data_IF_777057103524
#
_entry.id   IF_777057103524
#
_cell.length_a   1.000
_cell.length_b   1.000
_cell.length_c   1.000
_cell.angle_alpha   90.00
_cell.angle_beta   90.00
_cell.angle_gamma   90.00
#
_symmetry.space_group_name_H-M   'P 1'
#
loop_
_entity.id
_entity.type
_entity.pdbx_description
1 polymer ?
#
# COMPACT_ATOMS: atom_id res chain seq x y z
N UNK A 1 -37.44 -66.80 27.92
CA UNK A 1 -37.16 -66.85 27.13
C UNK A 1 -38.45 -65.75 26.46
N UNK A 2 -37.43 -64.68 26.26
CA UNK A 2 -38.85 -63.77 25.57
C UNK A 2 -38.33 -63.45 23.75
N UNK A 3 -38.79 -64.20 22.95
CA UNK A 3 -38.91 -64.17 21.74
C UNK A 3 -38.69 -63.12 21.06
N UNK A 4 -37.30 -63.14 20.41
CA UNK A 4 -36.86 -61.69 19.46
C UNK A 4 -37.86 -61.39 18.27
N UNK A 5 -38.62 -60.37 18.41
CA UNK A 5 -39.31 -60.47 16.94
C UNK A 5 -38.50 -59.79 16.34
N UNK A 6 -37.73 -60.27 15.26
CA UNK A 6 -37.92 -59.19 14.22
C UNK A 6 -38.73 -58.74 13.29
N UNK A 7 -38.38 -57.38 13.63
CA UNK A 7 -39.79 -56.73 12.66
C UNK A 7 -39.08 -56.96 11.50
N UNK A 8 -39.53 -57.48 10.42
CA UNK A 8 -38.71 -57.56 9.09
C UNK A 8 -40.18 -56.99 8.36
N UNK A 9 -40.38 -55.78 8.63
CA UNK A 9 -41.35 -54.65 8.36
C UNK A 9 -40.69 -53.70 7.36
N UNK A 10 -40.76 -53.17 6.04
CA UNK A 10 -40.50 -52.01 5.96
C UNK A 10 -40.96 -50.93 6.86
N UNK A 11 -40.15 -50.04 7.25
CA UNK A 11 -40.67 -49.01 8.08
C UNK A 11 -41.14 -47.83 6.76
N UNK A 12 -42.59 -48.23 6.47
CA UNK A 12 -43.22 -46.99 5.89
C UNK A 12 -43.31 -45.23 6.66
N UNK A 13 -42.33 -44.80 6.19
CA UNK A 13 -42.50 -43.20 7.14
C UNK A 13 -43.64 -42.42 6.44
N UNK A 14 -44.64 -42.00 6.52
CA UNK A 14 -45.41 -41.33 5.52
C UNK A 14 -44.50 -39.89 5.88
N UNK A 15 -44.05 -38.81 4.77
CA UNK A 15 -43.18 -37.85 4.57
C UNK A 15 -42.25 -37.67 4.97
N UNK A 16 -41.64 -38.87 5.06
CA UNK A 16 -39.76 -38.87 4.98
C UNK A 16 -39.37 -38.30 5.98
N UNK A 17 -39.38 -38.44 7.83
CA UNK A 17 -39.51 -38.03 9.21
C UNK A 17 -39.62 -39.88 9.82
N UNK A 18 -38.38 -39.69 10.38
CA UNK A 18 -37.95 -40.52 11.14
C UNK A 18 -37.57 -39.75 12.77
N UNK A 19 -38.78 -39.94 13.67
CA UNK A 19 -38.52 -39.03 14.77
C UNK A 19 -37.73 -40.44 15.88
N UNK A 20 -36.57 -40.23 16.11
CA UNK A 20 -35.97 -40.66 17.03
C UNK A 20 -36.98 -40.23 18.48
N UNK A 21 -37.87 -40.90 19.13
CA UNK A 21 -38.03 -40.57 20.16
C UNK A 21 -37.01 -41.78 21.37
N UNK A 22 -36.58 -40.78 22.12
CA UNK A 22 -35.18 -41.11 23.13
C UNK A 22 -35.35 -42.73 23.23
N UNK A 23 -34.33 -43.63 22.66
CA UNK A 23 -34.15 -45.04 22.75
C UNK A 23 -34.53 -45.53 24.43
N UNK A 24 -35.29 -46.62 24.48
CA UNK A 24 -35.00 -47.18 25.81
C UNK A 24 -33.77 -47.90 26.33
N UNK A 25 -33.48 -47.22 27.00
CA UNK A 25 -32.61 -47.37 28.28
C UNK A 25 -32.36 -48.93 28.37
N UNK A 26 -31.34 -49.73 27.45
CA UNK A 26 -30.84 -51.17 27.83
C UNK A 26 -30.39 -52.17 26.42
N UNK A 27 -30.53 -51.45 25.18
CA UNK A 27 -30.07 -52.38 24.37
C UNK A 27 -29.60 -52.07 22.90
N UNK A 28 -28.84 -51.40 22.78
CA UNK A 28 -27.94 -51.10 21.77
C UNK A 28 -26.58 -51.77 21.46
N UNK A 29 -26.46 -53.32 21.14
CA UNK A 29 -25.28 -53.53 20.48
C UNK A 29 -24.95 -52.78 19.09
N UNK A 30 -24.56 -51.45 18.69
CA UNK A 30 -24.48 -51.41 17.50
C UNK A 30 -24.13 -50.02 17.70
N UNK A 31 -23.43 -49.34 16.54
CA UNK A 31 -23.20 -47.70 16.20
C UNK A 31 -24.46 -46.85 15.68
N UNK A 32 -24.72 -46.22 17.21
CA UNK A 32 -25.98 -45.08 16.83
C UNK A 32 -25.45 -44.90 15.90
N UNK A 33 -26.52 -44.59 14.74
CA UNK A 33 -26.61 -43.87 13.66
C UNK A 33 -27.32 -42.34 13.44
N UNK A 34 -26.90 -41.68 13.50
CA UNK A 34 -27.35 -40.25 13.66
C UNK A 34 -28.17 -40.03 12.35
N UNK A 35 -29.24 -40.14 12.67
CA UNK A 35 -30.09 -39.56 11.07
C UNK A 35 -30.37 -37.92 10.94
N UNK A 36 -30.17 -37.26 10.63
CA UNK A 36 -30.44 -36.10 9.99
C UNK A 36 -31.64 -35.14 9.26
N UNK A 37 -32.00 -34.42 9.49
CA UNK A 37 -33.11 -34.00 8.93
C UNK A 37 -33.40 -32.56 8.89
N UNK A 38 -34.56 -31.71 8.85
CA UNK A 38 -34.29 -30.15 8.52
C UNK A 38 -34.69 -29.68 9.96
N UNK A 39 -35.06 -30.40 10.83
CA UNK A 39 -35.01 -29.98 12.38
C UNK A 39 -33.53 -30.28 13.36
N UNK A 40 -33.14 -31.59 12.62
CA UNK A 40 -32.25 -32.15 13.33
C UNK A 40 -30.68 -32.05 12.17
N UNK A 41 -29.94 -30.82 12.21
CA UNK A 41 -29.28 -30.77 11.39
C UNK A 41 -27.93 -31.04 11.85
N UNK A 42 -27.35 -31.83 10.80
CA UNK A 42 -25.58 -31.43 11.38
C UNK A 42 -24.93 -30.54 11.41
N UNK A 43 -24.29 -30.68 12.68
CA UNK A 43 -23.04 -29.40 13.40
C UNK A 43 -22.15 -29.66 12.01
N UNK A 44 -21.36 -28.81 12.06
CA UNK A 44 -19.75 -29.06 11.52
C UNK A 44 -19.02 -30.06 12.05
N UNK A 45 -18.90 -30.45 13.46
CA UNK A 45 -18.47 -31.83 14.03
C UNK A 45 -19.17 -32.54 13.59
N UNK A 46 -20.26 -33.01 13.37
CA UNK A 46 -20.72 -34.34 12.88
C UNK A 46 -20.59 -34.61 11.40
N UNK A 47 -19.60 -33.53 10.81
CA UNK A 47 -19.76 -33.85 9.00
C UNK A 47 -18.28 -33.88 8.94
N UNK A 48 -17.12 -33.78 10.21
CA UNK A 48 -15.85 -33.42 10.51
C UNK A 48 -15.43 -32.03 9.55
N UNK A 49 -16.18 -31.54 9.86
CA UNK A 49 -15.64 -30.07 9.11
C UNK A 49 -15.20 -29.11 10.23
N UNK A 50 -15.39 -29.54 11.64
CA UNK A 50 -15.21 -28.52 12.96
C UNK A 50 -13.74 -27.17 13.00
N UNK A 51 -12.74 -27.24 11.20
CA UNK A 51 -12.22 -26.37 11.01
C UNK A 51 -12.64 -25.69 9.91
N UNK A 52 -13.67 -25.84 8.90
CA UNK A 52 -14.48 -24.95 8.65
C UNK A 52 -14.61 -23.90 8.20
N UNK A 53 -13.92 -23.13 7.75
CA UNK A 53 -14.13 -21.67 7.61
C UNK A 53 -15.53 -21.47 7.65
N UNK A 54 -16.55 -20.41 7.88
CA UNK A 54 -17.60 -20.39 7.70
C UNK A 54 -17.71 -19.14 6.74
N UNK A 55 -19.07 -18.70 5.92
CA UNK A 55 -18.45 -17.86 4.83
C UNK A 55 -18.97 -16.46 5.86
N UNK A 56 -18.22 -15.36 5.30
CA UNK A 56 -17.93 -14.47 6.06
C UNK A 56 -16.89 -14.17 7.26
N UNK A 57 -16.69 -15.24 7.59
CA UNK A 57 -15.69 -15.71 8.96
C UNK A 57 -14.24 -14.69 8.34
N UNK A 58 -13.69 -13.34 9.09
CA UNK A 58 -12.24 -12.87 8.92
C UNK A 58 -12.63 -11.99 7.35
N UNK A 59 -13.61 -12.00 6.72
CA UNK A 59 -14.46 -11.20 6.01
C UNK A 59 -14.57 -11.77 4.32
N UNK A 60 -13.89 -13.36 4.67
CA UNK A 60 -13.67 -13.77 3.44
C UNK A 60 -15.47 -14.18 3.03
N UNK A 61 -15.70 -14.45 1.78
CA UNK A 61 -16.97 -14.64 1.14
C UNK A 61 -18.27 -13.65 2.04
N UNK A 62 -17.93 -12.54 2.64
CA UNK A 62 -18.92 -11.28 3.43
C UNK A 62 -18.11 -10.18 3.46
N UNK A 63 -18.71 -9.45 4.42
CA UNK A 63 -18.38 -7.94 4.27
C UNK A 63 -17.35 -8.10 5.68
N UNK A 64 -16.14 -7.28 5.39
CA UNK A 64 -14.96 -6.99 6.28
C UNK A 64 -15.58 -6.58 7.36
N UNK A 65 -14.73 -6.95 8.27
CA UNK A 65 -14.65 -5.76 9.60
C UNK A 65 -14.64 -4.28 9.74
N UNK A 66 -15.53 -3.39 10.14
CA UNK A 66 -15.53 -2.26 9.98
C UNK A 66 -15.22 -1.33 11.09
N UNK A 67 -14.24 -0.76 10.78
CA UNK A 67 -13.66 -0.03 12.06
C UNK A 67 -14.56 1.57 12.64
N UNK A 68 -15.64 1.35 12.61
CA UNK A 68 -16.75 2.44 12.81
C UNK A 68 -16.88 2.62 14.42
N UNK A 69 -16.95 3.86 14.37
CA UNK A 69 -16.67 4.23 16.04
C UNK A 69 -15.38 4.48 16.54
N UNK A 70 -14.26 4.26 16.13
CA UNK A 70 -12.85 4.14 16.51
C UNK A 70 -12.27 5.38 15.78
N UNK A 71 -12.50 6.28 16.62
CA UNK A 71 -11.35 7.68 16.89
C UNK A 71 -9.80 7.79 16.54
N UNK A 72 -9.05 6.83 16.99
CA UNK A 72 -7.86 7.01 15.96
C UNK A 72 -7.26 5.62 15.78
N UNK A 73 -5.95 5.89 15.12
CA UNK A 73 -5.48 5.06 14.73
C UNK A 73 -4.73 3.30 15.79
N UNK A 74 -4.71 3.92 16.99
CA UNK A 74 -4.77 2.76 17.69
C UNK A 74 -5.57 2.24 18.33
N UNK A 75 -6.56 2.96 18.35
CA UNK A 75 -8.00 2.00 18.76
C UNK A 75 -8.38 1.32 17.52
N UNK A 76 -8.47 1.77 15.95
CA UNK A 76 -8.59 0.90 15.16
C UNK A 76 -7.18 -0.57 15.21
N UNK A 77 -6.19 -0.03 15.25
CA UNK A 77 -5.51 -1.26 15.20
C UNK A 77 -5.22 -2.06 16.17
N UNK A 78 -5.63 -1.79 17.13
CA UNK A 78 -6.18 -2.78 18.65
C UNK A 78 -7.05 -3.75 18.50
N UNK A 79 -8.62 -2.85 17.90
CA UNK A 79 -9.49 -3.87 17.18
C UNK A 79 -9.19 -4.64 16.37
N UNK A 80 -8.06 -4.41 15.40
CA UNK A 80 -8.44 -5.25 14.13
C UNK A 80 -7.13 -6.50 14.46
N UNK A 81 -6.21 -6.35 15.44
CA UNK A 81 -5.74 -6.96 16.27
C UNK A 81 -6.30 -8.50 16.46
N UNK A 82 -6.95 -7.82 17.36
CA UNK A 82 -7.66 -8.52 18.31
C UNK A 82 -8.77 -9.76 17.97
N UNK A 83 -9.01 -9.15 16.34
CA UNK A 83 -9.55 -10.24 15.27
C UNK A 83 -8.55 -11.03 14.81
N UNK A 84 -7.25 -11.14 14.72
CA UNK A 84 -6.26 -11.85 14.09
C UNK A 84 -6.06 -11.41 12.66
N UNK A 85 -6.03 -12.06 11.62
CA UNK A 85 -5.80 -12.13 10.22
C UNK A 85 -7.49 -11.95 9.55
N UNK A 86 -7.43 -10.72 9.01
CA UNK A 86 -8.65 -10.59 7.91
C UNK A 86 -8.92 -9.34 6.79
N UNK A 87 -9.93 -9.31 6.22
CA UNK A 87 -10.79 -7.80 5.79
C UNK A 87 -11.21 -7.23 6.55
N UNK A 88 -10.60 -5.89 5.89
CA UNK A 88 -11.43 -4.90 7.20
C UNK A 88 -11.82 -3.41 5.85
N UNK A 89 -12.46 -2.87 6.69
CA UNK A 89 -13.13 -1.45 5.83
C UNK A 89 -12.79 -0.21 7.04
N UNK A 90 -12.18 0.80 6.69
CA UNK A 90 -12.00 1.94 7.17
C UNK A 90 -13.06 2.80 7.59
N UNK A 91 -13.80 3.05 8.30
CA UNK A 91 -14.69 3.78 8.86
C UNK A 91 -14.61 4.47 9.60
N UNK A 92 -13.84 6.04 9.29
CA UNK A 92 -13.85 7.10 10.58
C UNK A 92 -15.23 7.90 10.72
N UNK A 93 -15.17 8.15 11.90
CA UNK A 93 -16.53 9.13 12.39
C UNK A 93 -15.70 10.63 12.15
N UNK A 94 -16.76 11.26 12.34
CA UNK A 94 -16.74 12.65 12.31
C UNK A 94 -15.70 13.14 13.76
N UNK A 95 -15.04 13.90 13.68
CA UNK A 95 -13.81 14.28 14.64
C UNK A 95 -12.48 13.28 15.07
N UNK A 96 -12.25 12.29 14.14
CA UNK A 96 -11.73 11.06 14.61
C UNK A 96 -10.13 11.82 14.05
N UNK A 97 -9.52 11.60 14.75
CA UNK A 97 -7.96 11.90 14.12
C UNK A 97 -7.25 10.61 14.00
N UNK A 98 -7.42 9.35 13.05
CA UNK A 98 -7.21 8.65 12.83
C UNK A 98 -6.65 8.98 10.87
N UNK A 99 -5.63 8.63 10.81
CA UNK A 99 -4.91 8.64 9.57
C UNK A 99 -5.26 7.57 8.52
N UNK A 100 -5.83 6.51 8.46
CA UNK A 100 -6.78 5.24 7.77
C UNK A 100 -7.70 6.63 7.03
N UNK A 101 -7.57 5.55 5.68
CA UNK A 101 -8.63 6.67 4.81
C UNK A 101 -10.11 6.14 5.08
N UNK A 102 -11.01 6.82 4.61
CA UNK A 102 -12.20 6.93 4.91
C UNK A 102 -12.81 5.87 4.02
N UNK A 103 -13.42 5.08 4.38
CA UNK A 103 -14.39 4.21 3.44
C UNK A 103 -13.10 3.27 2.37
N UNK A 104 -12.08 3.28 3.52
CA UNK A 104 -10.59 2.84 2.57
C UNK A 104 -10.48 0.96 2.67
N UNK A 105 -10.51 -0.02 1.56
CA UNK A 105 -10.35 -1.37 2.16
C UNK A 105 -9.00 -1.83 2.41
N UNK A 106 -8.99 -2.92 3.34
CA UNK A 106 -7.68 -3.50 3.97
C UNK A 106 -7.84 -5.04 3.88
N UNK A 107 -6.22 -5.24 4.60
CA UNK A 107 -5.88 -6.76 4.98
C UNK A 107 -4.95 -6.16 6.24
N UNK A 108 -5.29 -6.92 7.43
CA UNK A 108 -4.93 -6.69 8.71
C UNK A 108 -4.51 -8.61 8.83
N UNK A 109 -3.07 -8.36 8.84
CA UNK A 109 -2.10 -10.01 9.08
C UNK A 109 -1.46 -10.06 10.54
N UNK A 110 -1.46 -10.93 11.26
CA UNK A 110 -1.03 -11.09 12.55
C UNK A 110 -0.78 -12.72 12.45
N UNK A 111 0.86 -12.92 12.92
CA UNK A 111 1.30 -14.26 13.31
C UNK A 111 2.45 -13.93 14.54
N UNK A 112 1.73 -14.71 15.68
CA UNK A 112 2.34 -13.94 16.76
C UNK A 112 2.06 -12.65 17.39
N UNK A 113 3.11 -11.99 18.30
CA UNK A 113 2.84 -10.91 18.18
C UNK A 113 2.89 -9.61 17.12
N UNK A 114 3.66 -10.23 16.09
CA UNK A 114 3.79 -9.17 14.66
C UNK A 114 2.63 -9.32 14.23
N UNK A 115 2.39 -8.18 13.59
CA UNK A 115 1.27 -7.42 12.79
C UNK A 115 1.44 -6.46 11.37
N UNK A 116 0.73 -6.96 11.12
CA UNK A 116 0.59 -5.42 9.70
C UNK A 116 -0.72 -5.25 9.01
N UNK A 117 -1.04 -4.13 8.80
CA UNK A 117 -2.09 -3.61 7.98
C UNK A 117 -1.75 -3.04 6.79
N UNK A 118 -2.48 -3.16 5.58
CA UNK A 118 -2.52 -2.59 4.42
C UNK A 118 -4.38 -1.15 4.62
N UNK A 119 -4.28 -0.51 4.34
CA UNK A 119 -5.25 0.47 3.56
C UNK A 119 -5.27 1.05 2.41
N UNK A 120 -6.02 0.69 1.68
CA UNK A 120 -6.32 1.30 0.34
C UNK A 120 -7.58 2.94 0.39
N UNK A 121 -7.04 3.59 0.18
CA UNK A 121 -8.26 4.64 -0.37
C UNK A 121 -9.04 3.98 -1.49
N UNK A 122 -10.46 3.66 -1.37
CA UNK A 122 -11.42 3.77 -2.33
C UNK A 122 -11.14 4.17 -3.18
N UNK A 123 -11.18 5.76 -3.53
CA UNK A 123 -11.34 7.28 -4.91
C UNK A 123 -10.03 7.35 -5.55
N UNK A 124 -9.03 7.35 -4.72
CA UNK A 124 -7.88 7.62 -4.85
C UNK A 124 -6.44 6.46 -4.81
N UNK A 125 -7.03 5.34 -4.70
CA UNK A 125 -5.96 4.22 -4.73
C UNK A 125 -4.64 4.43 -3.95
N UNK A 126 -4.71 5.05 -3.26
CA UNK A 126 -3.13 5.87 -2.47
C UNK A 126 -3.35 4.28 -1.60
N UNK A 127 -2.15 3.96 -0.72
CA UNK A 127 -2.23 2.85 0.05
C UNK A 127 -0.81 3.67 1.40
N UNK A 128 -1.82 3.00 2.52
CA UNK A 128 -0.81 3.50 3.62
C UNK A 128 -0.61 1.59 4.13
N UNK A 129 0.37 1.85 4.42
CA UNK A 129 1.11 0.21 5.17
C UNK A 129 1.25 0.94 6.74
N UNK A 130 0.67 0.36 8.16
CA UNK A 130 0.66 0.43 9.44
C UNK A 130 1.80 -1.05 9.94
N UNK A 131 2.33 -1.08 10.70
CA UNK A 131 3.31 -2.38 11.18
C UNK A 131 4.04 -1.94 13.22
N UNK A 132 3.72 -3.20 13.39
CA UNK A 132 4.09 -2.95 14.45
C UNK A 132 4.24 -4.75 15.32
N UNK A 133 4.13 -4.67 16.60
CA UNK A 133 4.44 -5.75 17.76
C UNK A 133 3.31 -5.20 18.72
N UNK A 134 2.67 -6.06 19.94
CA UNK A 134 1.67 -6.09 20.61
C UNK A 134 2.48 -5.33 21.35
N UNK A 135 3.44 -5.29 21.64
CA UNK A 135 4.13 -4.21 23.02
C UNK A 135 3.96 -2.78 22.73
N UNK A 136 4.19 -2.43 21.14
CA UNK A 136 4.49 -1.50 20.54
C UNK A 136 2.85 -0.75 20.58
N UNK A 137 2.16 -1.47 19.96
CA UNK A 137 0.94 -1.10 20.02
C UNK A 137 -0.02 -0.53 21.44
N UNK A 138 0.24 -1.95 22.37
CA UNK A 138 0.08 -1.53 23.73
C UNK A 138 -0.03 0.28 24.25
N UNK A 139 1.68 0.45 24.07
CA UNK A 139 2.19 1.55 24.24
C UNK A 139 1.51 2.38 23.30
N UNK A 140 1.09 2.55 22.42
CA UNK A 140 0.09 3.08 21.61
C UNK A 140 1.25 3.43 20.69
N UNK A 141 2.48 2.73 20.13
CA UNK A 141 3.34 3.30 19.10
C UNK A 141 3.23 2.43 17.91
N UNK A 142 3.06 2.71 16.73
CA UNK A 142 3.23 1.62 15.33
C UNK A 142 4.25 2.51 14.32
N UNK A 143 4.43 1.66 13.27
CA UNK A 143 5.20 2.42 12.27
C UNK A 143 3.78 2.56 11.66
N UNK A 144 3.79 3.59 10.08
CA UNK A 144 3.23 4.29 9.20
C UNK A 144 3.76 4.43 8.05
N UNK A 145 3.54 4.31 6.92
CA UNK A 145 3.97 4.49 5.30
C UNK A 145 2.95 4.84 4.63
N UNK A 146 3.08 5.83 3.41
CA UNK A 146 2.32 5.96 2.67
C UNK A 146 3.36 5.61 1.54
N UNK A 147 2.77 5.09 0.63
CA UNK A 147 3.47 4.39 -0.42
C UNK A 147 3.23 5.42 -1.78
N UNK A 148 4.34 5.71 -2.20
CA UNK A 148 4.50 7.08 -3.56
C UNK A 148 3.78 5.76 -4.66
N UNK A 149 3.08 6.56 -5.18
CA UNK A 149 2.54 6.18 -6.85
C UNK A 149 2.10 7.37 -7.64
N UNK A 150 1.67 6.65 -9.10
CA UNK A 150 0.85 7.83 -9.69
C UNK A 150 -0.10 8.48 -9.02
N UNK A 151 -0.68 8.08 -8.07
CA UNK A 151 -1.72 8.89 -7.03
C UNK A 151 -1.42 9.56 -5.72
N UNK A 152 -0.60 9.57 -5.75
CA UNK A 152 0.33 9.79 -4.79
C UNK A 152 2.06 10.42 -4.64
N UNK A 153 2.50 10.87 -5.46
CA UNK A 153 3.77 11.75 -5.77
C UNK A 153 4.79 12.36 -5.01
N UNK A 154 5.87 11.87 -4.63
CA UNK A 154 6.88 12.32 -3.84
C UNK A 154 7.00 13.94 -4.24
N UNK A 155 6.49 14.80 -3.36
CA UNK A 155 7.27 16.13 -3.27
C UNK A 155 8.56 16.55 -3.25
N UNK A 156 9.07 17.48 -4.17
CA UNK A 156 10.51 17.85 -3.89
C UNK A 156 11.23 17.63 -2.60
N UNK A 157 11.23 17.96 -1.57
CA UNK A 157 10.77 17.87 -0.18
C UNK A 157 10.83 16.42 0.14
N UNK A 158 10.55 15.33 -0.24
CA UNK A 158 10.39 14.26 0.20
C UNK A 158 11.66 13.29 -0.34
N UNK A 159 12.01 13.61 -1.82
CA UNK A 159 12.99 13.36 -2.48
C UNK A 159 14.30 13.87 -2.04
N UNK A 160 14.89 14.61 -0.99
CA UNK A 160 15.69 15.91 -0.79
C UNK A 160 15.68 16.50 -1.91
N UNK A 161 15.06 17.24 -2.79
CA UNK A 161 15.30 18.10 -3.64
C UNK A 161 14.70 19.47 -3.37
N UNK A 162 14.69 19.68 -1.89
CA UNK A 162 13.59 20.86 -1.31
C UNK A 162 14.11 22.49 -1.94
N UNK A 163 15.51 22.45 -2.40
CA UNK A 163 16.64 23.45 -2.26
C UNK A 163 16.82 23.84 -3.84
N UNK A 164 16.32 22.70 -4.64
CA UNK A 164 16.32 22.71 -6.33
C UNK A 164 15.18 23.55 -6.77
N UNK A 165 15.54 25.02 -6.84
CA UNK A 165 14.65 25.65 -7.92
C UNK A 165 13.82 24.89 -9.12
N UNK A 166 12.79 24.93 -9.51
CA UNK A 166 12.68 25.27 -11.04
C UNK A 166 12.43 25.07 -12.39
N UNK A 167 13.72 26.32 -11.97
CA UNK A 167 14.15 27.09 -12.95
C UNK A 167 14.67 26.27 -13.86
N UNK A 168 14.48 27.31 -15.24
CA UNK A 168 14.70 26.66 -16.30
C UNK A 168 16.39 26.41 -16.24
N UNK A 169 17.08 24.49 -16.05
CA UNK A 169 18.17 24.77 -15.76
C UNK A 169 18.81 25.36 -17.52
N UNK A 170 19.90 25.67 -17.65
CA UNK A 170 20.72 25.60 -18.56
C UNK A 170 20.99 24.16 -19.36
N UNK A 171 20.23 24.28 -20.58
CA UNK A 171 20.90 22.51 -20.77
C UNK A 171 22.10 22.27 -21.24
N UNK A 172 22.21 21.03 -21.50
CA UNK A 172 23.92 20.43 -22.27
C UNK A 172 23.70 21.21 -23.23
N UNK A 173 22.88 20.76 -23.88
CA UNK A 173 22.82 20.83 -25.66
C UNK A 173 22.99 22.79 -25.80
N UNK A 174 22.47 23.42 -24.78
CA UNK A 174 22.59 25.02 -25.36
C UNK A 174 21.22 25.24 -24.40
N UNK A 175 21.35 26.85 -24.03
CA UNK A 175 19.88 27.36 -23.90
C UNK A 175 20.48 28.77 -23.74
N UNK A 176 19.15 29.59 -23.59
CA UNK A 176 19.45 31.06 -23.60
C UNK A 176 19.15 31.53 -22.05
N UNK A 177 19.67 32.59 -21.57
CA UNK A 177 19.83 32.90 -20.09
C UNK A 177 19.10 34.22 -20.48
N UNK A 178 17.93 34.76 -19.77
CA UNK A 178 17.59 35.89 -20.03
C UNK A 178 18.14 37.05 -19.04
N UNK A 179 18.47 36.52 -17.68
CA UNK A 179 19.22 37.25 -16.81
C UNK A 179 20.65 37.08 -16.95
N UNK A 180 21.26 38.33 -16.05
CA UNK A 180 22.71 37.55 -15.40
C UNK A 180 23.14 36.84 -15.20
N UNK A 181 24.50 36.32 -15.72
CA UNK A 181 25.25 35.50 -15.34
C UNK A 181 26.04 36.07 -14.16
N UNK A 182 26.13 35.75 -12.83
CA UNK A 182 27.11 36.39 -11.97
C UNK A 182 27.86 35.00 -11.34
N UNK A 183 28.89 34.47 -11.20
CA UNK A 183 29.99 33.51 -10.95
C UNK A 183 30.76 34.10 -9.74
N UNK A 184 30.15 33.75 -8.70
CA UNK A 184 30.72 34.34 -6.99
C UNK A 184 32.00 32.77 -6.75
N UNK A 185 32.93 32.88 -6.84
CA UNK A 185 34.00 32.40 -5.90
C UNK A 185 34.95 33.03 -5.52
N UNK A 186 35.90 32.39 -4.80
CA UNK A 186 37.11 32.99 -4.39
C UNK A 186 38.11 33.27 -5.40
N UNK A 187 38.12 31.94 -6.25
CA UNK A 187 38.92 32.32 -7.43
C UNK A 187 37.97 32.16 -8.84
N UNK A 188 36.76 32.78 -9.33
CA UNK A 188 36.24 32.05 -10.42
C UNK A 188 36.91 32.18 -11.57
N UNK A 189 36.29 30.82 -12.46
CA UNK A 189 36.70 31.01 -13.56
C UNK A 189 35.77 30.59 -14.48
N UNK A 190 35.16 31.07 -16.09
CA UNK A 190 34.88 30.19 -16.95
C UNK A 190 35.99 29.47 -18.54
N UNK A 191 35.50 28.20 -18.26
CA UNK A 191 35.91 27.73 -18.92
C UNK A 191 35.08 27.21 -20.48
N UNK A 192 35.45 27.88 -21.28
CA UNK A 192 34.80 27.75 -22.81
C UNK A 192 36.13 26.99 -23.37
N UNK A 193 35.60 25.38 -23.55
CA UNK A 193 36.65 24.74 -24.63
C UNK A 193 35.69 24.10 -25.38
N UNK A 194 36.63 23.59 -26.77
CA UNK A 194 36.24 23.29 -28.20
C UNK A 194 37.24 22.27 -28.42
N UNK A 195 37.02 20.93 -28.57
CA UNK A 195 37.33 19.85 -29.06
C UNK A 195 38.57 20.12 -30.41
N UNK A 196 38.18 21.12 -31.13
CA UNK A 196 38.62 21.43 -32.56
C UNK A 196 38.36 22.73 -32.61
N UNK A 197 39.23 23.86 -32.90
CA UNK A 197 38.55 24.96 -33.89
C UNK A 197 38.99 26.03 -32.37
N UNK A 198 37.98 26.93 -33.06
CA UNK A 198 38.17 28.10 -32.06
C UNK A 198 37.35 27.95 -30.82
N UNK A 199 37.61 28.41 -29.76
CA UNK A 199 36.76 29.13 -28.56
C UNK A 199 36.61 30.23 -28.61
N UNK A 200 35.50 31.04 -28.64
CA UNK A 200 34.93 32.65 -28.62
C UNK A 200 33.86 32.90 -27.60
N UNK A 201 33.62 34.21 -26.96
CA UNK A 201 32.74 34.54 -26.37
C UNK A 201 32.60 35.69 -27.61
N UNK A 202 31.62 35.52 -27.71
CA UNK A 202 30.82 36.63 -29.07
C UNK A 202 29.56 37.36 -28.27
N UNK A 203 29.74 38.54 -28.65
CA UNK A 203 28.51 40.10 -28.40
C UNK A 203 27.89 40.18 -29.24
N UNK A 204 26.68 40.09 -29.29
CA UNK A 204 25.58 40.41 -30.21
C UNK A 204 24.35 41.63 -29.48
N UNK A 205 24.02 42.41 -30.55
CA UNK A 205 22.56 42.94 -30.34
C UNK A 205 21.78 42.11 -30.23
N UNK A 206 20.06 42.59 -29.97
CA UNK A 206 19.07 41.34 -30.09
C UNK A 206 18.92 41.24 -31.24
N UNK A 207 19.37 42.34 -32.58
CA UNK A 207 18.76 41.58 -33.77
C UNK A 207 19.76 40.48 -34.13
N UNK A 208 20.85 39.76 -33.63
CA UNK A 208 21.44 39.10 -33.96
C UNK A 208 22.57 39.86 -34.66
N UNK A 209 22.92 41.14 -34.31
CA UNK A 209 24.13 41.91 -34.73
C UNK A 209 25.25 41.38 -34.30
N UNK A 210 26.45 41.02 -34.43
CA UNK A 210 27.74 40.54 -33.53
C UNK A 210 28.74 41.77 -33.35
N UNK A 211 28.76 42.35 -32.40
CA UNK A 211 29.18 43.38 -31.92
C UNK A 211 30.58 43.34 -31.51
N UNK A 212 31.28 42.55 -31.33
CA UNK A 212 32.51 41.97 -31.05
C UNK A 212 32.70 40.08 -30.41
N UNK A 213 34.09 40.04 -30.76
CA UNK A 213 34.06 38.67 -30.31
C UNK A 213 35.57 38.80 -29.10
N UNK A 214 35.88 38.39 -28.50
CA UNK A 214 37.21 37.34 -27.71
C UNK A 214 37.75 35.86 -28.18
N UNK A 215 38.34 35.83 -28.51
CA UNK A 215 38.69 34.07 -29.57
C UNK A 215 39.91 34.09 -28.83
N UNK A 216 40.05 32.61 -29.33
CA UNK A 216 41.20 31.91 -29.00
C UNK A 216 41.50 30.45 -30.24
N UNK A 217 41.89 30.73 -31.12
CA UNK A 217 42.20 30.15 -32.31
C UNK A 217 43.75 29.10 -31.91
N UNK A 218 42.99 27.59 -32.90
CA UNK A 218 44.43 26.84 -32.67
C UNK A 218 45.25 27.81 -33.14
N UNK A 219 46.52 27.80 -32.24
CA UNK A 219 48.16 28.28 -32.60
C UNK A 219 48.99 27.48 -33.02
N UNK A 220 50.40 27.53 -33.63
CA UNK A 220 51.34 26.39 -34.29
C UNK A 220 51.89 26.41 -32.92
N UNK A 221 51.80 27.59 -32.10
CA UNK A 221 52.90 27.41 -30.59
C UNK A 221 51.93 26.85 -29.09
N UNK A 222 52.60 26.35 -28.26
CA UNK A 222 52.04 26.12 -27.27
C UNK A 222 51.00 26.87 -26.37
N UNK A 223 51.25 28.16 -26.48
CA UNK A 223 50.28 29.21 -26.24
C UNK A 223 49.72 29.92 -27.35
N UNK A 224 48.01 29.33 -27.39
CA UNK A 224 47.56 30.10 -27.95
C UNK A 224 47.43 31.66 -28.10
N UNK A 225 46.93 32.42 -28.96
CA UNK A 225 46.68 33.49 -29.22
C UNK A 225 45.18 33.73 -28.68
N UNK A 226 44.96 34.85 -27.89
CA UNK A 226 44.03 35.48 -27.37
C UNK A 226 43.84 37.04 -28.29
N UNK A 227 42.66 37.20 -29.42
CA UNK A 227 41.80 38.32 -30.25
C UNK A 227 41.17 39.13 -29.37
N UNK A 228 41.02 39.55 -29.85
CA UNK A 228 39.72 40.85 -29.15
C UNK A 228 40.01 41.96 -30.53
N UNK A 229 38.34 41.86 -30.81
CA UNK A 229 38.01 42.24 -31.92
C UNK A 229 36.67 42.89 -31.76
N UNK A 230 36.62 44.29 -32.13
CA UNK A 230 35.34 45.14 -32.75
C UNK A 230 34.93 45.07 -33.94
N UNK A 231 33.51 45.08 -34.14
CA UNK A 231 32.97 45.37 -35.62
C UNK A 231 32.45 46.55 -35.47
#
# INVERSE_FOLDING_TARGET
>A
MLAQTTLNTELYIPDGFVKQTAAPSGYIEGNVVRIYDQVNKPTKADLGLSNAMLTGAFGLGGSGISTNGKMSDVEILKALRDKGGHFWRGDKPTGSTATIYSHGSGIFSRCGDTWSAINIDYSTAKIKIYAGNDARLNNGTFSVNELYGSANKPSKSDVGLGNVTNDAQVKKTGDTMTGDLTIKKDTPSVFLRADSGVTALRFYTGDNTERGIIYAGPNTDSLGEVRIRAK
#
